data_IF_379134797171
#
_entry.id   IF_379134797171
#
_cell.length_a   1.000
_cell.length_b   1.000
_cell.length_c   1.000
_cell.angle_alpha   90.00
_cell.angle_beta   90.00
_cell.angle_gamma   90.00
#
_symmetry.space_group_name_H-M   'P 1'
#
loop_
_entity.id
_entity.type
_entity.pdbx_description
1 polymer ?
#
# COMPACT_ATOMS: atom_id res chain seq x y z
N UNK A 1 -15.32 1.99 -27.00
CA UNK A 1 -15.05 0.37 -26.65
C UNK A 1 -15.33 0.41 -25.20
N UNK A 2 -16.44 -0.71 -25.40
CA UNK A 2 -16.52 -1.26 -24.12
C UNK A 2 -15.35 -2.03 -23.52
N UNK A 3 -15.02 -1.64 -21.98
CA UNK A 3 -14.12 -2.67 -21.03
C UNK A 3 -14.96 -2.49 -20.07
N UNK A 4 -14.72 -3.91 -18.89
CA UNK A 4 -15.13 -4.38 -18.10
C UNK A 4 -13.47 -4.87 -16.97
N UNK A 5 -13.63 -4.60 -15.88
CA UNK A 5 -12.53 -5.14 -15.11
C UNK A 5 -13.10 -5.83 -14.34
N UNK A 6 -11.87 -6.64 -14.00
CA UNK A 6 -12.37 -7.88 -12.81
C UNK A 6 -12.87 -8.03 -11.11
N UNK A 7 -12.78 -8.65 -10.87
CA UNK A 7 -13.54 -8.26 -9.33
C UNK A 7 -12.63 -7.60 -8.00
N UNK A 8 -10.90 -7.90 -8.37
CA UNK A 8 -10.10 -6.91 -7.43
C UNK A 8 -9.66 -5.86 -8.36
N UNK A 9 -10.32 -5.68 -9.54
CA UNK A 9 -9.28 -4.76 -10.46
C UNK A 9 -10.34 -3.35 -10.94
N UNK A 10 -9.93 -2.11 -11.25
CA UNK A 10 -10.70 -0.95 -11.22
C UNK A 10 -9.91 -0.85 -12.50
N UNK A 11 -10.98 0.20 -13.45
CA UNK A 11 -10.56 0.89 -14.91
C UNK A 11 -10.38 2.47 -14.44
N UNK A 12 -9.12 2.84 -14.53
CA UNK A 12 -8.62 4.29 -14.51
C UNK A 12 -9.00 4.52 -16.03
N UNK A 13 -10.20 6.06 -16.36
CA UNK A 13 -10.14 6.68 -17.33
C UNK A 13 -9.99 8.00 -17.61
N UNK A 14 -9.30 8.23 -18.47
CA UNK A 14 -8.55 9.49 -18.59
C UNK A 14 -8.53 10.14 -20.03
N UNK A 15 -8.49 12.10 -20.52
CA UNK A 15 -8.42 12.20 -21.60
C UNK A 15 -9.88 13.06 -22.23
N UNK A 16 -10.03 13.19 -23.14
CA UNK A 16 -10.86 14.07 -23.42
C UNK A 16 -12.16 13.87 -22.88
N UNK A 17 -12.86 15.17 -22.30
CA UNK A 17 -14.21 15.13 -21.06
C UNK A 17 -13.80 14.99 -19.70
N UNK A 18 -12.69 14.39 -19.25
CA UNK A 18 -12.11 14.14 -17.78
C UNK A 18 -11.28 14.92 -17.43
N UNK A 19 -11.52 15.64 -16.56
CA UNK A 19 -10.89 16.69 -15.88
C UNK A 19 -9.55 16.57 -15.48
N UNK A 20 -9.68 14.78 -14.62
CA UNK A 20 -8.41 14.30 -14.18
C UNK A 20 -8.89 12.88 -14.33
N UNK A 21 -9.07 12.18 -13.74
CA UNK A 21 -8.86 11.01 -13.53
C UNK A 21 -10.82 10.58 -13.15
N UNK A 22 -11.18 9.18 -13.82
CA UNK A 22 -12.23 8.56 -13.42
C UNK A 22 -12.44 7.01 -13.25
N UNK A 23 -12.65 6.76 -11.89
CA UNK A 23 -12.30 5.30 -11.54
C UNK A 23 -13.81 4.75 -11.65
N UNK A 24 -13.41 3.64 -12.26
CA UNK A 24 -14.74 3.00 -12.75
C UNK A 24 -14.86 1.05 -12.97
N UNK A 25 -15.64 0.54 -12.29
CA UNK A 25 -15.80 -1.50 -12.79
C UNK A 25 -15.83 -1.38 -14.35
N UNK A 26 -16.40 -0.40 -15.24
CA UNK A 26 -16.99 -0.49 -16.09
C UNK A 26 -17.15 0.57 -17.13
N UNK A 27 -16.52 0.84 -17.69
CA UNK A 27 -16.58 2.11 -18.69
C UNK A 27 -16.77 1.84 -20.72
N UNK A 28 -17.25 2.78 -21.08
CA UNK A 28 -17.25 3.04 -22.56
C UNK A 28 -16.15 4.30 -22.39
N UNK A 29 -14.83 3.79 -23.44
CA UNK A 29 -14.10 4.25 -23.90
C UNK A 29 -14.36 5.26 -25.36
N UNK A 30 -14.28 6.53 -25.09
CA UNK A 30 -14.72 7.38 -26.07
C UNK A 30 -12.74 7.50 -27.10
N UNK A 31 -13.02 8.32 -28.19
CA UNK A 31 -12.23 8.63 -29.04
C UNK A 31 -11.37 9.23 -28.37
N UNK A 32 -9.76 9.58 -28.21
CA UNK A 32 -9.37 11.05 -27.40
C UNK A 32 -9.07 10.16 -25.91
N UNK A 33 -9.88 9.31 -25.35
CA UNK A 33 -9.89 8.83 -24.03
C UNK A 33 -8.70 7.55 -23.68
N UNK A 34 -7.90 7.82 -22.86
CA UNK A 34 -7.04 6.40 -22.51
C UNK A 34 -7.70 5.84 -21.46
N UNK A 35 -7.18 4.68 -21.20
CA UNK A 35 -7.52 3.85 -19.94
C UNK A 35 -6.63 2.71 -19.54
N UNK A 36 -6.56 2.80 -17.83
CA UNK A 36 -5.45 1.39 -17.44
C UNK A 36 -6.20 1.11 -16.52
N UNK A 37 -5.74 -0.13 -16.23
CA UNK A 37 -6.15 -1.23 -15.63
C UNK A 37 -5.22 -1.40 -13.87
N UNK A 38 -5.49 -1.42 -12.82
CA UNK A 38 -4.90 -1.60 -11.59
C UNK A 38 -5.57 -2.84 -10.70
N UNK A 39 -5.00 -3.05 -10.10
CA UNK A 39 -6.04 -4.13 -9.23
C UNK A 39 -5.75 -3.67 -8.03
N UNK A 40 -6.29 -3.94 -6.83
CA UNK A 40 -6.59 -3.54 -5.52
C UNK A 40 -6.05 -4.62 -4.24
N UNK A 41 -5.77 -5.65 -5.39
CA UNK A 41 -5.30 -6.61 -4.06
C UNK A 41 -4.22 -6.37 -2.59
N UNK A 42 -4.64 -6.70 -1.96
CA UNK A 42 -3.63 -6.73 -0.80
C UNK A 42 -2.30 -7.43 -1.14
N UNK A 43 -1.13 -7.32 -0.70
CA UNK A 43 -0.18 -7.07 -0.55
C UNK A 43 1.00 -7.16 0.98
N UNK A 44 1.47 -8.38 1.06
CA UNK A 44 2.48 -8.90 2.06
C UNK A 44 3.97 -8.29 2.19
N UNK A 45 4.02 -7.45 3.04
CA UNK A 45 5.46 -6.55 3.21
C UNK A 45 5.99 -7.11 4.19
N UNK A 46 7.34 -7.63 3.99
CA UNK A 46 8.05 -8.58 5.12
C UNK A 46 8.92 -7.13 5.40
N UNK A 47 9.29 -7.23 6.91
CA UNK A 47 9.84 -6.05 7.19
C UNK A 47 10.84 -6.33 8.66
N UNK A 48 12.47 -6.04 8.48
CA UNK A 48 13.16 -6.53 9.66
C UNK A 48 13.75 -5.04 10.02
N UNK A 49 13.22 -5.06 11.11
CA UNK A 49 13.40 -3.92 11.99
C UNK A 49 14.18 -3.98 13.01
N UNK A 50 15.48 -3.28 12.85
CA UNK A 50 16.37 -3.35 13.92
C UNK A 50 16.58 -2.05 14.85
N UNK A 51 15.87 -2.20 15.66
CA UNK A 51 15.36 -1.78 17.23
C UNK A 51 16.15 -1.77 18.53
N UNK A 52 16.23 -0.78 19.25
CA UNK A 52 17.26 -1.28 20.76
C UNK A 52 16.21 -1.26 21.89
N UNK A 53 15.75 -2.25 22.51
CA UNK A 53 14.99 -2.63 23.68
C UNK A 53 15.32 -1.71 24.86
N UNK A 54 14.35 -1.01 25.75
CA UNK A 54 14.32 -0.55 26.93
C UNK A 54 15.44 -0.95 27.77
N UNK A 55 16.08 -2.00 27.78
CA UNK A 55 17.38 -1.83 28.38
C UNK A 55 18.92 -1.72 27.73
N UNK A 56 18.26 -1.22 26.12
CA UNK A 56 19.13 -1.00 25.19
C UNK A 56 20.20 -1.87 24.76
N UNK A 57 19.17 -3.44 24.54
CA UNK A 57 19.86 -4.64 24.22
C UNK A 57 19.25 -4.01 22.50
N UNK A 58 20.69 -4.49 21.27
CA UNK A 58 19.59 -4.44 19.70
C UNK A 58 19.21 -5.95 19.88
N UNK A 59 18.20 -5.35 18.98
CA UNK A 59 17.49 -6.73 18.41
C UNK A 59 16.47 -6.52 17.29
N UNK A 60 16.51 -7.62 16.42
CA UNK A 60 15.72 -7.38 15.07
C UNK A 60 14.21 -7.78 15.47
N UNK A 61 13.55 -7.41 14.82
CA UNK A 61 12.17 -7.48 14.93
C UNK A 61 11.63 -8.10 13.59
N UNK A 62 11.21 -9.24 13.30
CA UNK A 62 10.75 -9.34 12.02
C UNK A 62 9.21 -9.41 11.86
N UNK A 63 8.34 -8.86 10.84
CA UNK A 63 7.43 -8.66 11.32
C UNK A 63 6.56 -8.32 9.94
N UNK A 64 5.31 -9.10 9.10
CA UNK A 64 4.58 -9.04 8.02
C UNK A 64 3.03 -8.16 8.41
N UNK A 65 3.09 -7.42 7.77
CA UNK A 65 1.88 -6.44 7.11
C UNK A 65 1.67 -6.24 6.02
N UNK A 66 0.33 -6.56 6.01
CA UNK A 66 -0.97 -6.78 5.06
C UNK A 66 -1.37 -5.12 4.23
N UNK A 67 -0.82 -4.80 3.73
CA UNK A 67 -1.24 -3.46 2.87
C UNK A 67 -1.96 -3.62 1.45
N UNK A 68 -3.16 -2.96 1.51
CA UNK A 68 -3.89 -2.63 0.12
C UNK A 68 -4.10 -1.05 0.36
N UNK A 69 -5.12 -0.86 -1.09
CA UNK A 69 -6.22 -0.04 -0.81
C UNK A 69 -7.19 0.32 0.06
N UNK A 70 -7.44 1.09 0.30
CA UNK A 70 -8.65 1.46 1.33
C UNK A 70 -10.29 1.43 -0.05
N UNK A 71 -10.91 0.21 -0.31
CA UNK A 71 -11.70 0.17 -1.64
C UNK A 71 -12.76 0.99 -1.21
N UNK A 72 -13.60 1.45 -0.05
CA UNK A 72 -15.08 1.80 0.47
C UNK A 72 -14.43 3.49 0.50
N UNK A 73 -13.63 3.77 0.16
CA UNK A 73 -13.24 5.46 -0.21
C UNK A 73 -12.84 5.70 -1.23
N UNK A 74 -13.38 6.60 -1.78
CA UNK A 74 -12.98 7.01 -3.42
C UNK A 74 -12.08 7.58 -3.35
N UNK A 75 -11.71 8.88 -2.54
CA UNK A 75 -10.73 9.46 -2.28
C UNK A 75 -9.44 9.39 -2.14
N UNK A 76 -9.18 7.76 -1.12
CA UNK A 76 -8.14 7.20 -0.90
C UNK A 76 -7.48 6.30 -2.20
N UNK A 77 -8.81 5.92 -3.07
CA UNK A 77 -8.49 4.88 -4.00
C UNK A 77 -8.19 6.02 -5.35
N UNK A 78 -8.46 7.25 -5.64
CA UNK A 78 -8.05 8.33 -6.42
C UNK A 78 -6.42 7.96 -6.08
N UNK A 79 -6.13 8.77 -4.29
CA UNK A 79 -4.58 8.54 -4.73
C UNK A 79 -3.52 7.45 -4.78
N UNK A 80 -4.41 6.42 -4.85
CA UNK A 80 -3.48 5.04 -5.04
C UNK A 80 -3.63 4.73 -6.46
N UNK A 81 -4.72 5.36 -7.03
CA UNK A 81 -4.54 4.99 -8.68
C UNK A 81 -3.28 6.11 -9.60
N UNK A 82 -3.20 6.99 -8.55
CA UNK A 82 -2.32 8.57 -8.96
C UNK A 82 -1.22 8.18 -8.67
N UNK A 83 -0.74 7.94 -7.44
CA UNK A 83 0.82 7.93 -6.88
C UNK A 83 0.97 6.27 -6.80
N UNK A 84 0.66 5.49 -6.47
CA UNK A 84 0.81 4.12 -5.95
C UNK A 84 1.05 3.09 -7.24
N UNK A 85 -0.49 3.37 -8.23
CA UNK A 85 -0.42 1.83 -8.64
C UNK A 85 0.22 2.08 -10.47
N UNK A 86 0.87 3.63 -10.72
CA UNK A 86 1.72 3.45 -12.03
C UNK A 86 2.77 2.82 -11.51
N UNK A 87 3.70 2.56 -9.84
CA UNK A 87 4.68 2.08 -9.70
C UNK A 87 4.18 0.16 -9.47
N UNK A 88 4.98 -0.38 -9.84
CA UNK A 88 4.84 -2.03 -9.16
C UNK A 88 4.27 -1.93 -8.02
N UNK A 89 3.29 -2.22 -7.42
CA UNK A 89 3.70 -2.57 -5.86
C UNK A 89 4.43 -2.74 -4.54
N UNK A 90 5.46 -4.13 -5.85
CA UNK A 90 6.54 -4.38 -5.64
C UNK A 90 7.60 -3.60 -5.74
N UNK A 91 7.76 -2.88 -6.54
CA UNK A 91 9.08 -1.98 -6.89
C UNK A 91 9.79 -1.57 -5.49
N UNK A 92 10.81 -1.27 -5.48
CA UNK A 92 11.82 -0.78 -4.68
C UNK A 92 10.96 0.93 -3.96
N UNK A 93 11.05 1.34 -5.01
CA UNK A 93 10.21 2.73 -4.50
C UNK A 93 9.16 2.89 -3.13
N UNK A 94 8.16 1.79 -3.33
CA UNK A 94 6.98 1.24 -2.78
C UNK A 94 7.36 0.93 -1.60
N UNK A 95 8.17 -0.17 -1.86
CA UNK A 95 8.71 -1.20 -0.72
C UNK A 95 9.58 0.28 1.01
N UNK A 96 10.08 0.95 0.05
CA UNK A 96 11.02 1.82 0.86
C UNK A 96 10.19 2.92 1.36
N UNK A 97 9.42 3.14 0.76
CA UNK A 97 8.20 3.98 1.28
C UNK A 97 7.37 3.66 2.39
N UNK A 98 6.75 2.83 2.29
CA UNK A 98 6.24 1.75 3.53
C UNK A 98 7.58 1.24 4.35
N UNK A 99 8.60 1.02 4.17
CA UNK A 99 9.47 0.51 5.19
C UNK A 99 9.60 1.57 5.96
N UNK A 100 9.81 3.31 5.60
CA UNK A 100 10.34 4.61 6.27
C UNK A 100 9.06 5.03 6.95
N UNK A 101 8.15 4.58 6.40
CA UNK A 101 6.88 4.68 7.96
C UNK A 101 6.60 4.23 8.66
N UNK A 102 6.38 2.73 8.51
CA UNK A 102 6.64 1.57 9.19
C UNK A 102 7.92 1.71 10.28
N UNK A 103 8.88 1.93 10.20
CA UNK A 103 10.18 2.23 11.00
C UNK A 103 10.02 3.81 11.60
N UNK A 104 9.46 4.67 11.40
CA UNK A 104 9.09 5.62 11.80
C UNK A 104 8.18 6.08 13.12
N UNK A 105 7.12 5.13 12.38
CA UNK A 105 5.86 5.21 13.85
C UNK A 105 6.29 4.18 14.67
N UNK A 106 7.00 2.73 14.12
CA UNK A 106 7.02 1.96 15.46
C UNK A 106 8.49 1.90 16.24
N UNK A 107 8.95 2.71 15.97
CA UNK A 107 10.70 3.48 16.63
C UNK A 107 10.31 3.65 17.66
N UNK A 108 9.29 4.41 17.96
CA UNK A 108 8.86 4.96 19.34
C UNK A 108 8.14 4.05 20.36
N UNK A 109 7.19 2.80 19.36
CA UNK A 109 6.90 1.92 20.39
C UNK A 109 8.10 0.88 21.04
N UNK A 110 8.53 0.85 19.92
CA UNK A 110 9.91 -0.41 20.17
C UNK A 110 11.14 -0.12 21.17
N UNK A 111 10.73 1.34 21.49
CA UNK A 111 12.02 1.64 22.11
C UNK A 111 11.88 1.49 23.64
N UNK A 112 9.94 1.81 23.94
CA UNK A 112 9.47 1.69 24.95
C UNK A 112 8.98 -0.05 25.71
N UNK A 113 9.00 -0.35 24.45
CA UNK A 113 8.98 -2.35 25.47
C UNK A 113 10.29 -2.74 25.87
N UNK A 114 10.17 -3.50 26.80
CA UNK A 114 10.89 -4.91 27.03
C UNK A 114 11.02 -5.73 26.57
N UNK A 115 11.88 -6.85 26.28
CA UNK A 115 12.69 -7.95 25.48
C UNK A 115 11.68 -8.74 25.99
N UNK A 116 11.21 -9.23 27.20
CA UNK A 116 10.15 -10.08 27.52
C UNK A 116 9.12 -9.93 26.98
N UNK A 117 8.59 -8.38 26.77
CA UNK A 117 6.77 -8.13 26.08
C UNK A 117 7.28 -8.56 24.33
N UNK A 118 8.33 -8.20 24.38
CA UNK A 118 8.53 -8.09 22.01
C UNK A 118 8.29 -9.79 22.34
N UNK A 119 9.15 -10.69 22.94
CA UNK A 119 9.40 -11.70 23.17
C UNK A 119 8.10 -12.70 23.63
N UNK A 120 7.39 -12.32 24.34
CA UNK A 120 5.38 -12.46 24.45
C UNK A 120 5.24 -12.49 23.33
N UNK A 121 4.87 -11.41 22.23
CA UNK A 121 4.23 -10.65 21.25
C UNK A 121 4.35 -11.81 19.81
N UNK A 122 5.28 -12.86 20.23
CA UNK A 122 6.15 -13.55 18.93
C UNK A 122 5.49 -14.79 19.05
N UNK A 123 4.96 -15.79 20.59
CA UNK A 123 4.55 -16.75 20.57
C UNK A 123 3.06 -17.20 20.21
N UNK A 124 2.65 -16.03 18.96
CA UNK A 124 0.97 -16.89 18.61
C UNK A 124 1.14 -17.55 17.45
#
# INVERSE_FOLDING_TARGET
>A
MYRVASASEYLVVTGAGIPDIKISKKAWILPGQSYTVFDVSPVNYTFEVQAMSAEKLPFVLPAVFTIGPRVDDESSLLKYAKLISPHDKLSHHVKELVQGIIEGETRVLAASMTMEEIQRDQRV
#
